data_IF_473098594754
#
_entry.id   IF_473098594754
#
_cell.length_a   1.000
_cell.length_b   1.000
_cell.length_c   1.000
_cell.angle_alpha   90.00
_cell.angle_beta   90.00
_cell.angle_gamma   90.00
#
_symmetry.space_group_name_H-M   'P 1'
#
loop_
_entity.id
_entity.type
_entity.pdbx_description
1 polymer ?
#
# COMPACT_ATOMS: atom_id res chain seq x y z
N UNK A 1 -9.66 -0.21 -41.23
CA UNK A 1 -9.25 0.75 -39.88
C UNK A 1 -8.52 -0.41 -38.83
N UNK A 2 -7.59 -0.60 -38.43
CA UNK A 2 -7.37 -1.23 -37.42
C UNK A 2 -7.07 -0.64 -35.94
N UNK A 3 -7.83 -1.44 -34.75
CA UNK A 3 -7.83 -0.42 -33.69
C UNK A 3 -6.51 -0.56 -33.10
N UNK A 4 -5.81 1.01 -33.38
CA UNK A 4 -4.34 1.74 -32.84
C UNK A 4 -4.53 1.63 -31.14
N UNK A 5 -5.69 0.99 -29.99
CA UNK A 5 -5.44 1.25 -29.21
C UNK A 5 -5.17 0.12 -28.66
N UNK A 6 -5.08 -1.41 -29.13
CA UNK A 6 -4.67 -2.53 -28.83
C UNK A 6 -3.33 -2.72 -28.49
N UNK A 7 -2.11 -2.02 -28.19
CA UNK A 7 -0.83 -1.99 -28.32
C UNK A 7 0.15 -0.66 -27.75
N UNK A 8 -0.81 -0.17 -26.23
CA UNK A 8 0.40 -0.03 -25.21
C UNK A 8 0.89 -1.19 -24.83
N UNK A 9 2.33 -0.62 -25.13
CA UNK A 9 3.14 -1.76 -24.32
C UNK A 9 3.44 -1.77 -22.44
N UNK A 10 3.66 -2.48 -22.02
CA UNK A 10 3.68 -2.96 -20.26
C UNK A 10 4.49 -1.71 -19.61
N UNK A 11 4.19 -1.24 -18.60
CA UNK A 11 4.70 -0.10 -18.13
C UNK A 11 6.24 -0.17 -17.55
N UNK A 12 6.51 -1.10 -17.84
CA UNK A 12 8.17 -1.73 -17.51
C UNK A 12 9.15 -2.57 -18.47
N UNK A 13 8.46 -2.85 -19.59
CA UNK A 13 9.20 -4.05 -20.22
C UNK A 13 9.12 -5.65 -19.92
N UNK A 14 8.19 -5.52 -19.10
CA UNK A 14 7.91 -6.67 -18.09
C UNK A 14 6.73 -6.93 -18.87
N UNK A 15 6.18 -8.57 -19.50
CA UNK A 15 4.95 -8.89 -19.20
C UNK A 15 3.86 -8.32 -18.29
N UNK A 16 2.88 -8.31 -18.60
CA UNK A 16 1.51 -8.00 -17.32
C UNK A 16 1.46 -9.26 -16.13
N UNK A 17 1.41 -9.17 -15.30
CA UNK A 17 1.29 -10.22 -14.11
C UNK A 17 0.24 -10.53 -14.14
N UNK A 18 -1.44 -10.05 -14.32
CA UNK A 18 -2.82 -9.62 -14.17
C UNK A 18 -3.18 -11.08 -15.42
N UNK A 19 -3.74 -11.98 -14.65
CA UNK A 19 -4.39 -12.69 -15.86
C UNK A 19 -4.75 -11.84 -17.23
N UNK A 20 -5.11 -12.44 -18.43
CA UNK A 20 -5.89 -12.03 -18.78
C UNK A 20 -7.52 -12.03 -18.95
N UNK A 21 -7.58 -12.73 -18.27
CA UNK A 21 -9.04 -12.99 -17.59
C UNK A 21 -9.81 -11.24 -17.01
N UNK A 22 -8.49 -11.22 -16.19
CA UNK A 22 -9.09 -10.46 -14.93
C UNK A 22 -8.34 -8.98 -15.28
N UNK A 23 -8.08 -8.69 -16.49
CA UNK A 23 -7.11 -7.80 -17.17
C UNK A 23 -7.74 -6.43 -16.97
N UNK A 24 -7.72 -5.20 -17.37
CA UNK A 24 -8.52 -4.11 -17.25
C UNK A 24 -9.49 -3.91 -18.71
N UNK A 25 -8.83 -4.66 -20.14
CA UNK A 25 -9.91 -4.52 -20.91
C UNK A 25 -10.75 -5.90 -21.14
N UNK A 26 -11.19 -6.77 -20.34
CA UNK A 26 -11.82 -7.71 -19.80
C UNK A 26 -12.88 -7.29 -18.90
N UNK A 27 -12.11 -6.02 -18.14
CA UNK A 27 -13.04 -5.31 -17.27
C UNK A 27 -14.39 -4.57 -17.83
N UNK A 28 -13.16 -3.60 -18.47
CA UNK A 28 -14.14 -2.45 -19.56
C UNK A 28 -15.22 -3.42 -21.04
N UNK A 29 -14.88 -4.05 -21.17
CA UNK A 29 -16.34 -4.92 -22.20
C UNK A 29 -17.17 -5.32 -21.41
N UNK A 30 -17.58 -5.48 -20.31
CA UNK A 30 -18.44 -6.07 -19.77
C UNK A 30 -19.39 -4.26 -19.04
N UNK A 31 -20.59 -4.47 -18.90
CA UNK A 31 -21.94 -3.84 -18.65
C UNK A 31 -22.72 -4.41 -17.83
N UNK A 32 -23.95 -3.22 -17.10
CA UNK A 32 -24.43 -4.27 -15.93
C UNK A 32 -24.17 -5.32 -15.35
N UNK A 33 -25.15 -5.89 -14.98
CA UNK A 33 -24.68 -7.24 -13.58
C UNK A 33 -23.85 -8.04 -14.21
N UNK A 34 -23.21 -7.76 -15.35
CA UNK A 34 -22.25 -9.04 -15.92
C UNK A 34 -20.83 -8.16 -15.62
N UNK A 35 -20.36 -6.53 -15.77
CA UNK A 35 -19.90 -6.16 -14.99
C UNK A 35 -19.72 -5.81 -13.41
N UNK A 36 -20.89 -6.02 -12.79
CA UNK A 36 -20.74 -6.39 -11.20
C UNK A 36 -19.93 -7.48 -10.73
N UNK A 37 -20.30 -8.84 -11.56
CA UNK A 37 -20.15 -10.01 -11.56
C UNK A 37 -17.96 -10.07 -11.90
N UNK A 38 -18.14 -9.77 -13.02
CA UNK A 38 -16.60 -9.93 -13.20
C UNK A 38 -15.49 -8.91 -12.62
N UNK A 39 -16.28 -7.67 -11.80
CA UNK A 39 -15.29 -7.09 -10.90
C UNK A 39 -14.97 -7.47 -9.90
N UNK A 40 -16.32 -8.42 -9.21
CA UNK A 40 -16.24 -8.91 -7.68
C UNK A 40 -15.16 -10.00 -8.30
N UNK A 41 -15.13 -10.91 -9.08
CA UNK A 41 -14.45 -12.44 -9.17
C UNK A 41 -12.65 -11.87 -9.83
N UNK A 42 -12.88 -10.59 -10.14
CA UNK A 42 -11.46 -10.03 -10.39
C UNK A 42 -10.58 -9.59 -9.45
N UNK A 43 -11.60 -8.59 -8.36
CA UNK A 43 -11.03 -8.48 -6.92
C UNK A 43 -10.92 -9.92 -5.86
N UNK A 44 -11.49 -10.56 -6.20
CA UNK A 44 -11.75 -12.00 -5.73
C UNK A 44 -9.74 -13.02 -6.13
N UNK A 45 -9.92 -13.00 -7.74
CA UNK A 45 -9.18 -13.98 -7.91
C UNK A 45 -7.47 -12.82 -7.73
N UNK A 46 -7.32 -11.73 -7.89
CA UNK A 46 -6.45 -11.03 -8.08
C UNK A 46 -5.56 -11.10 -6.27
N UNK A 47 -6.91 -11.23 -5.50
CA UNK A 47 -6.64 -11.27 -3.86
C UNK A 47 -6.03 -12.37 -3.77
N UNK A 48 -5.71 -13.60 -4.59
CA UNK A 48 -5.01 -14.75 -4.37
C UNK A 48 -3.93 -15.22 -4.73
N UNK A 49 -3.60 -14.29 -5.36
CA UNK A 49 -1.90 -14.16 -6.23
C UNK A 49 -1.01 -13.95 -5.16
N UNK A 50 0.37 -14.28 -5.59
CA UNK A 50 1.87 -14.23 -5.09
C UNK A 50 1.97 -13.00 -4.73
N UNK A 51 3.40 -12.16 -3.91
CA UNK A 51 3.63 -11.00 -3.77
C UNK A 51 2.57 -9.99 -3.31
N UNK A 52 2.97 -8.96 -3.93
CA UNK A 52 2.65 -7.40 -3.47
C UNK A 52 1.18 -7.44 -3.99
N UNK A 53 1.02 -7.76 -5.60
CA UNK A 53 -0.31 -8.08 -6.20
C UNK A 53 -1.30 -8.69 -5.39
N UNK A 54 -0.99 -9.62 -4.82
CA UNK A 54 -1.79 -10.46 -3.82
C UNK A 54 -2.42 -9.58 -2.74
N UNK A 55 -1.50 -9.13 -2.22
CA UNK A 55 -1.45 -7.72 -1.35
C UNK A 55 -2.18 -6.71 -0.95
N UNK A 56 -2.04 -6.13 -2.57
CA UNK A 56 -2.87 -5.14 -2.73
C UNK A 56 -4.48 -5.55 -2.88
N UNK A 57 -4.78 -7.00 -3.54
CA UNK A 57 -6.36 -7.03 -3.34
C UNK A 57 -6.69 -8.32 -2.69
N UNK A 58 -6.00 -8.25 -1.07
CA UNK A 58 -6.61 -9.04 -0.53
C UNK A 58 -7.79 -9.13 0.28
N UNK A 59 -8.43 -9.94 0.22
CA UNK A 59 -9.99 -9.85 0.43
C UNK A 59 -10.52 -8.26 0.20
N UNK A 60 -9.98 -7.68 -1.08
CA UNK A 60 -10.96 -6.68 -1.76
C UNK A 60 -12.24 -7.21 -1.74
N UNK A 61 -13.32 -6.24 -1.88
CA UNK A 61 -14.41 -6.52 -1.55
C UNK A 61 -15.63 -5.11 -2.66
N UNK A 62 -16.26 -5.11 -3.32
CA UNK A 62 -16.74 -4.14 -3.82
C UNK A 62 -17.18 -3.59 -3.42
N UNK A 63 -17.90 -2.37 -2.61
CA UNK A 63 -18.46 -1.41 -2.43
C UNK A 63 -19.58 -0.37 -3.18
N UNK A 64 -19.67 -0.72 -4.57
CA UNK A 64 -19.93 -0.50 -5.62
C UNK A 64 -21.69 -1.18 -5.79
N UNK A 65 -22.63 -0.80 -5.08
CA UNK A 65 -23.86 -1.48 -5.11
C UNK A 65 -24.52 -1.12 -6.93
N UNK A 66 -23.87 -0.25 -7.56
CA UNK A 66 -24.87 0.40 -8.33
C UNK A 66 -24.02 0.21 -9.83
N UNK A 67 -24.19 -0.73 -10.72
CA UNK A 67 -23.44 -0.98 -12.08
C UNK A 67 -23.10 0.34 -12.73
N UNK A 68 -24.35 1.20 -12.77
CA UNK A 68 -23.98 2.40 -13.70
C UNK A 68 -23.04 2.89 -13.32
N UNK A 69 -22.81 3.24 -11.84
CA UNK A 69 -21.84 4.08 -10.98
C UNK A 69 -20.56 3.56 -10.98
N UNK A 70 -20.45 1.88 -10.96
CA UNK A 70 -19.42 1.32 -11.26
C UNK A 70 -18.65 1.80 -12.83
N UNK A 71 -19.20 1.23 -13.44
CA UNK A 71 -19.02 1.69 -15.20
C UNK A 71 -18.47 3.05 -15.51
N UNK A 72 -19.27 4.22 -14.79
CA UNK A 72 -19.05 5.49 -14.53
C UNK A 72 -17.26 5.83 -14.55
N UNK A 73 -17.36 4.70 -12.78
CA UNK A 73 -15.81 5.14 -12.40
C UNK A 73 -14.66 4.72 -13.43
N UNK A 74 -14.77 3.30 -13.92
CA UNK A 74 -13.87 3.04 -14.52
C UNK A 74 -14.03 4.11 -15.64
N UNK A 75 -14.84 4.45 -16.67
CA UNK A 75 -14.35 4.95 -18.13
C UNK A 75 -14.14 6.63 -17.12
N UNK A 76 -13.96 7.16 -16.14
CA UNK A 76 -13.17 7.72 -15.36
C UNK A 76 -11.95 7.95 -15.12
N UNK A 77 -11.47 6.47 -14.85
CA UNK A 77 -10.07 6.48 -14.95
C UNK A 77 -9.59 6.04 -15.80
N UNK A 78 -10.40 5.23 -17.17
CA UNK A 78 -9.57 5.36 -18.21
C UNK A 78 -9.42 6.11 -19.14
N UNK A 79 -10.22 7.49 -18.61
CA UNK A 79 -9.88 8.56 -19.83
C UNK A 79 -8.81 9.06 -19.29
N UNK A 80 -8.15 9.19 -18.36
CA UNK A 80 -6.95 9.68 -17.47
C UNK A 80 -5.75 9.10 -18.21
N UNK A 81 -4.38 9.56 -18.52
CA UNK A 81 -3.94 8.39 -18.82
C UNK A 81 -2.49 8.93 -17.65
N UNK A 82 -2.43 7.76 -17.02
CA UNK A 82 -1.42 6.81 -15.69
C UNK A 82 0.20 6.92 -16.20
N UNK A 83 -0.28 5.98 -17.42
CA UNK A 83 0.88 5.40 -18.26
C UNK A 83 2.10 6.63 -18.87
N UNK A 84 3.24 7.23 -18.27
CA UNK A 84 3.97 8.43 -18.60
C UNK A 84 4.09 9.39 -17.40
N UNK A 85 2.75 9.47 -16.67
CA UNK A 85 3.27 10.29 -15.32
C UNK A 85 4.37 10.00 -14.24
N UNK A 86 5.24 11.04 -13.73
CA UNK A 86 6.60 10.35 -12.99
C UNK A 86 5.38 9.81 -11.49
N UNK A 87 6.77 8.61 -10.95
CA UNK A 87 6.14 8.26 -10.06
C UNK A 87 5.63 9.47 -9.05
N UNK A 88 6.35 10.10 -8.71
CA UNK A 88 6.55 10.92 -7.86
C UNK A 88 5.11 11.92 -8.16
N UNK A 89 4.72 12.07 -9.10
CA UNK A 89 3.74 12.57 -9.18
C UNK A 89 2.11 11.61 -8.65
N UNK A 90 1.95 10.47 -9.16
CA UNK A 90 1.18 9.56 -9.06
C UNK A 90 1.50 9.31 -7.48
N UNK A 91 2.46 8.86 -6.46
CA UNK A 91 2.47 9.02 -5.11
C UNK A 91 2.10 10.33 -4.54
N UNK A 92 2.43 11.51 -4.82
CA UNK A 92 1.50 12.68 -4.32
C UNK A 92 -0.01 12.71 -4.31
N UNK A 93 -0.56 12.34 -6.03
CA UNK A 93 -1.88 12.17 -6.07
C UNK A 93 -2.98 11.61 -4.72
N UNK A 94 -2.16 10.28 -4.57
CA UNK A 94 -2.61 9.27 -3.66
C UNK A 94 -2.32 9.42 -2.15
N UNK A 95 -1.32 9.98 -2.06
CA UNK A 95 -1.05 10.71 -0.52
C UNK A 95 -1.79 11.89 -0.29
N UNK A 96 -2.02 12.75 -0.86
CA UNK A 96 -3.09 13.95 -1.07
C UNK A 96 -4.81 13.07 -1.00
N UNK A 97 -5.20 12.28 -1.29
CA UNK A 97 -7.03 11.80 -1.21
C UNK A 97 -6.65 11.09 -0.15
N UNK A 98 -5.49 10.19 0.29
CA UNK A 98 -5.42 9.44 1.64
C UNK A 98 -5.37 10.62 2.94
N UNK A 99 -4.63 11.92 2.90
CA UNK A 99 -5.06 12.89 3.57
C UNK A 99 -6.49 13.49 3.71
N UNK A 100 -6.77 13.75 2.71
CA UNK A 100 -8.26 14.35 2.70
C UNK A 100 -9.05 13.38 3.35
N UNK A 101 -9.11 11.90 3.28
CA UNK A 101 -10.27 11.20 3.25
C UNK A 101 -9.36 10.89 5.06
N UNK A 102 -8.67 11.25 5.59
CA UNK A 102 -8.05 10.90 7.07
C UNK A 102 -8.83 12.44 8.27
N UNK A 103 -8.65 13.68 7.27
CA UNK A 103 -9.05 14.83 7.56
C UNK A 103 -10.18 14.72 7.82
N UNK A 104 -11.15 13.55 7.14
CA UNK A 104 -12.39 14.08 6.86
C UNK A 104 -13.36 13.24 8.41
N UNK A 105 -13.44 13.92 9.58
CA UNK A 105 -13.61 13.50 11.12
C UNK A 105 -15.14 12.69 10.84
N UNK A 106 -15.92 12.43 9.70
CA UNK A 106 -16.76 11.58 9.97
C UNK A 106 -16.70 9.87 9.65
N UNK A 107 -15.51 9.81 8.05
CA UNK A 107 -15.21 8.25 8.22
C UNK A 107 -14.59 7.91 8.97
N UNK A 108 -14.03 8.28 10.49
CA UNK A 108 -13.32 8.05 11.24
C UNK A 108 -11.66 7.52 10.37
N UNK A 109 -11.54 7.61 9.28
CA UNK A 109 -10.26 7.38 8.84
C UNK A 109 -8.68 7.46 9.14
N UNK A 110 -8.99 8.62 10.25
CA UNK A 110 -7.41 9.66 10.65
C UNK A 110 -7.26 8.83 12.04
N UNK A 111 -7.67 7.76 12.47
CA UNK A 111 -7.44 6.52 13.18
C UNK A 111 -6.10 6.08 12.23
N UNK A 112 -5.70 5.89 11.16
CA UNK A 112 -5.10 5.11 10.60
C UNK A 112 -4.07 6.04 9.97
N UNK A 113 -3.98 7.56 9.95
CA UNK A 113 -3.14 8.32 9.17
C UNK A 113 -1.98 9.24 10.81
N UNK A 114 -1.21 9.49 10.55
CA UNK A 114 -0.33 10.19 10.98
C UNK A 114 -0.15 12.20 10.44
N UNK A 115 -0.18 13.01 10.67
CA UNK A 115 0.46 14.11 9.73
C UNK A 115 1.82 14.06 9.53
N UNK A 116 2.21 14.24 8.29
CA UNK A 116 3.65 14.20 7.60
C UNK A 116 4.23 15.16 8.17
N UNK A 117 3.84 16.07 8.75
CA UNK A 117 4.95 17.03 9.52
C UNK A 117 5.40 16.80 10.70
N UNK A 118 4.60 15.79 11.56
CA UNK A 118 5.11 14.97 12.77
C UNK A 118 5.92 13.86 12.04
N UNK A 119 5.28 12.74 11.26
CA UNK A 119 6.15 11.90 10.82
C UNK A 119 7.96 11.99 10.38
N UNK A 120 8.08 13.46 9.66
CA UNK A 120 9.12 13.89 9.41
C UNK A 120 9.72 14.73 10.62
N UNK A 121 9.25 15.30 11.23
CA UNK A 121 10.83 15.68 12.54
C UNK A 121 10.63 14.15 13.73
N UNK A 122 10.10 13.51 13.11
CA UNK A 122 10.40 11.71 14.19
C UNK A 122 11.55 11.33 13.18
N UNK A 123 11.49 11.21 11.61
CA UNK A 123 12.39 10.65 10.98
C UNK A 123 13.26 11.19 11.10
N UNK A 124 13.88 12.77 11.41
CA UNK A 124 14.92 13.60 11.39
C UNK A 124 15.73 13.21 12.33
N UNK A 125 14.84 12.73 13.49
CA UNK A 125 15.08 12.83 15.17
C UNK A 125 16.40 11.71 15.29
N UNK A 126 15.65 10.13 14.41
CA UNK A 126 15.81 8.89 14.40
C UNK A 126 17.06 8.76 13.38
N UNK A 127 17.26 9.53 12.71
CA UNK A 127 18.27 9.69 11.23
C UNK A 127 18.73 7.87 11.14
N UNK A 128 17.67 7.67 9.81
CA UNK A 128 17.66 6.45 9.76
C UNK A 128 19.02 6.29 8.73
N UNK A 129 19.77 4.93 8.76
CA UNK A 129 20.76 4.59 7.64
C UNK A 129 20.93 3.64 6.81
N UNK A 130 21.42 3.83 5.70
CA UNK A 130 21.54 2.74 4.93
C UNK A 130 21.93 1.33 5.37
N UNK A 131 21.13 -0.01 5.09
CA UNK A 131 21.23 -0.76 5.60
C UNK A 131 20.78 -1.20 6.99
N UNK A 132 20.33 -0.52 7.38
CA UNK A 132 19.11 -0.71 8.52
C UNK A 132 18.19 -0.95 7.99
N UNK A 133 17.34 -2.06 8.87
CA UNK A 133 15.42 -2.73 8.93
C UNK A 133 15.14 -1.60 9.79
N UNK A 134 13.64 -1.44 9.21
CA UNK A 134 12.89 -0.56 9.82
C UNK A 134 12.00 -1.17 10.24
N UNK A 135 10.79 -0.91 10.87
CA UNK A 135 10.18 -2.11 11.68
C UNK A 135 9.04 -0.81 11.63
N UNK A 136 7.35 -1.10 11.30
CA UNK A 136 6.25 -0.53 12.01
C UNK A 136 5.48 -1.36 12.10
N UNK A 137 4.69 -1.59 13.14
CA UNK A 137 4.01 -3.00 13.65
C UNK A 137 2.28 -2.16 13.77
N UNK A 138 2.31 -1.23 13.42
CA UNK A 138 1.33 -0.22 13.15
C UNK A 138 0.81 0.87 11.86
N UNK A 139 1.56 0.31 10.93
CA UNK A 139 2.08 0.79 9.66
C UNK A 139 1.52 1.84 9.30
N UNK A 140 -0.42 1.82 8.84
CA UNK A 140 -0.96 2.74 8.38
C UNK A 140 -1.16 2.85 7.23
N UNK A 141 -0.98 3.67 6.67
CA UNK A 141 -0.95 3.90 5.25
C UNK A 141 0.09 3.50 4.79
N UNK A 142 1.56 3.89 5.38
CA UNK A 142 2.62 3.69 5.38
C UNK A 142 3.59 4.73 5.60
N UNK A 143 3.38 5.66 6.23
CA UNK A 143 3.72 6.84 6.31
C UNK A 143 4.92 7.08 6.57
N UNK A 144 5.66 6.28 7.68
CA UNK A 144 7.13 6.25 8.21
C UNK A 144 8.07 5.73 7.42
N UNK A 145 7.30 4.69 6.15
CA UNK A 145 8.40 4.38 5.57
C UNK A 145 8.73 5.01 4.34
N UNK A 146 7.52 6.02 3.91
CA UNK A 146 7.80 6.94 2.71
C UNK A 146 8.77 8.07 3.04
N UNK A 147 8.80 8.52 4.45
CA UNK A 147 9.46 9.89 4.99
C UNK A 147 11.35 9.39 5.59
N UNK A 148 11.30 7.63 5.51
CA UNK A 148 12.20 7.28 6.10
C UNK A 148 12.96 6.86 4.47
N UNK A 149 12.48 6.18 3.45
CA UNK A 149 13.09 6.27 2.46
C UNK A 149 13.18 7.37 1.40
N UNK A 150 12.69 8.70 1.80
CA UNK A 150 13.07 9.79 1.42
C UNK A 150 14.70 10.18 1.87
N UNK A 151 14.20 10.47 3.86
CA UNK A 151 15.47 10.45 4.38
C UNK A 151 16.74 10.14 3.91
N UNK A 152 16.85 8.47 3.34
CA UNK A 152 17.89 8.01 2.76
C UNK A 152 18.28 8.01 1.73
N UNK A 153 17.32 9.00 1.20
CA UNK A 153 18.10 8.58 -0.31
C UNK A 153 18.47 10.65 -0.50
N UNK A 154 17.85 10.74 0.41
CA UNK A 154 18.84 12.31 0.16
C UNK A 154 19.71 12.53 0.92
N UNK A 155 19.92 11.98 2.03
CA UNK A 155 21.15 12.13 2.60
C UNK A 155 22.40 11.28 2.40
N UNK A 156 22.26 9.81 1.72
CA UNK A 156 23.07 9.22 1.53
C UNK A 156 23.45 9.22 0.03
N UNK A 157 24.76 8.99 -0.26
CA UNK A 157 24.73 8.22 -2.17
C UNK A 157 25.24 7.00 -1.84
N UNK A 158 23.89 5.90 -2.33
CA UNK A 158 23.97 5.00 -1.75
C UNK A 158 24.44 3.65 -2.80
N UNK A 159 25.33 3.15 -2.72
CA UNK A 159 25.63 1.97 -3.87
C UNK A 159 25.06 0.96 -4.08
N UNK A 160 25.15 -0.10 -5.25
CA UNK A 160 24.06 -0.70 -5.71
C UNK A 160 23.54 -1.86 -4.87
N UNK A 161 24.59 -2.43 -3.95
CA UNK A 161 24.21 -3.44 -2.92
C UNK A 161 23.12 -2.82 -1.33
N UNK A 162 23.27 -1.47 -1.16
CA UNK A 162 22.25 -0.39 -0.72
C UNK A 162 20.94 -0.25 -1.10
N UNK A 163 21.34 -0.07 -2.04
CA UNK A 163 20.15 0.34 -3.28
C UNK A 163 19.13 -0.73 -3.44
N UNK A 164 19.55 -2.04 -3.40
CA UNK A 164 19.41 -3.32 -3.24
C UNK A 164 18.68 -3.92 -1.69
N UNK A 165 19.26 -3.18 -1.00
CA UNK A 165 18.76 -3.57 0.65
C UNK A 165 17.63 -2.86 0.87
N UNK A 166 17.66 -1.42 0.72
CA UNK A 166 16.48 -0.32 0.54
C UNK A 166 15.41 -1.02 -0.01
N UNK A 167 15.11 -1.08 -1.30
CA UNK A 167 14.33 -1.64 -1.80
C UNK A 167 13.19 -2.62 -1.19
N UNK A 168 14.10 -4.16 -0.76
CA UNK A 168 13.71 -4.85 -0.53
C UNK A 168 14.06 -5.98 1.30
N UNK A 169 14.43 -4.99 1.65
CA UNK A 169 15.09 -5.85 3.31
C UNK A 169 14.74 -4.26 4.40
N UNK A 170 14.89 -3.01 3.77
CA UNK A 170 14.67 -2.32 4.52
C UNK A 170 13.34 -2.21 4.98
N UNK A 171 12.45 -1.86 4.86
CA UNK A 171 10.77 -2.13 5.44
C UNK A 171 10.26 -3.42 5.82
N UNK A 172 9.64 -3.57 6.70
CA UNK A 172 9.08 -4.19 7.29
C UNK A 172 7.58 -3.67 8.70
N UNK A 173 6.13 -3.66 7.33
CA UNK A 173 5.49 -2.95 8.30
C UNK A 173 4.02 -4.23 8.78
N UNK A 174 3.27 -3.84 9.75
CA UNK A 174 2.29 -4.61 10.08
C UNK A 174 0.99 -3.85 10.82
N UNK A 175 -0.45 -4.27 10.42
CA UNK A 175 -1.39 -3.37 10.83
C UNK A 175 -2.66 -4.82 10.71
N UNK A 176 -3.67 -4.71 11.62
CA UNK A 176 -4.55 -5.65 11.98
C UNK A 176 -5.70 -5.09 10.62
N UNK A 177 -6.06 -4.16 9.92
CA UNK A 177 -6.75 -4.22 9.12
C UNK A 177 -6.43 -4.77 7.66
N UNK A 178 -6.87 -5.18 7.14
CA UNK A 178 -6.77 -5.85 5.45
C UNK A 178 -7.21 -4.68 4.85
N UNK A 179 -8.27 -3.74 4.49
CA UNK A 179 -8.34 -2.69 3.86
C UNK A 179 -7.11 -1.71 4.42
N UNK A 180 -6.51 -0.93 5.31
CA UNK A 180 -5.16 -0.54 5.55
C UNK A 180 -3.82 -1.16 4.97
N UNK A 181 -3.76 -2.64 5.19
CA UNK A 181 -2.39 -2.93 4.59
C UNK A 181 -2.82 -2.83 3.33
N UNK A 182 -3.89 -2.92 2.31
CA UNK A 182 -3.99 -2.65 1.12
C UNK A 182 -3.45 -1.65 0.34
N UNK A 183 -4.15 0.03 1.40
CA UNK A 183 -3.27 1.60 1.07
C UNK A 183 -1.98 1.62 1.15
N UNK A 184 -1.49 1.03 2.16
CA UNK A 184 -0.62 1.08 2.33
C UNK A 184 0.61 0.07 1.06
N UNK A 185 0.12 -1.40 1.01
CA UNK A 185 1.22 -1.49 -0.41
C UNK A 185 1.28 -0.94 -1.50
N UNK A 186 -0.45 -0.70 -1.78
CA UNK A 186 -0.59 0.63 -2.98
C UNK A 186 0.35 1.72 -3.14
N UNK A 187 0.40 2.06 -2.09
CA UNK A 187 1.33 3.54 -1.67
C UNK A 187 2.50 3.13 -1.56
N UNK A 188 3.19 2.12 -1.39
CA UNK A 188 4.60 2.22 -1.40
C UNK A 188 4.81 1.14 -2.32
N UNK A 189 4.27 0.89 -3.69
CA UNK A 189 4.24 0.56 -5.08
C UNK A 189 4.10 1.93 -5.68
N UNK A 190 2.84 2.94 -5.52
CA UNK A 190 3.24 4.10 -6.35
C UNK A 190 4.37 5.44 -6.07
N UNK A 191 4.88 5.00 -4.86
CA UNK A 191 6.53 5.39 -4.19
C UNK A 191 7.53 4.73 -4.67
N UNK A 192 7.24 3.89 -5.77
CA UNK A 192 8.76 2.97 -6.05
C UNK A 192 9.53 2.19 -4.66
N UNK A 193 8.94 2.01 -3.77
CA UNK A 193 9.69 1.58 -2.93
C UNK A 193 9.29 0.02 -2.08
N UNK A 194 8.10 -0.53 -3.16
CA UNK A 194 8.10 -1.84 -3.23
C UNK A 194 8.72 -2.47 -4.01
N UNK A 195 8.94 -4.16 -3.71
CA UNK A 195 9.47 -4.80 -5.20
C UNK A 195 8.58 -5.76 -5.71
N UNK A 196 8.60 -6.92 -5.90
CA UNK A 196 7.60 -8.26 -6.17
C UNK A 196 6.89 -8.72 -4.91
N UNK A 197 7.59 -8.77 -4.01
CA UNK A 197 7.06 -8.95 -2.28
C UNK A 197 6.46 -7.80 -1.79
N UNK A 198 5.92 -8.02 -0.56
CA UNK A 198 5.16 -6.93 0.08
C UNK A 198 6.05 -6.64 1.19
N UNK A 199 6.26 -5.88 1.56
CA UNK A 199 6.69 -5.39 2.77
C UNK A 199 5.32 -5.28 4.04
N UNK A 200 4.85 -5.23 3.92
CA UNK A 200 3.57 -5.09 4.21
C UNK A 200 2.57 -6.60 4.56
N UNK A 201 2.35 -6.34 5.69
CA UNK A 201 1.50 -7.64 6.07
C UNK A 201 0.11 -7.47 7.06
N UNK A 202 -0.81 -8.10 6.94
CA UNK A 202 -1.64 -8.26 7.22
C UNK A 202 -1.93 -8.83 9.34
N UNK A 203 -1.69 -8.44 10.13
CA UNK A 203 -1.51 -9.28 11.55
C UNK A 203 -1.43 -8.57 12.40
N UNK A 204 -2.32 -9.19 13.63
CA UNK A 204 -2.29 -8.16 14.87
C UNK A 204 -0.77 -8.50 15.59
N UNK A 205 -0.23 -7.16 15.55
CA UNK A 205 1.16 -6.83 16.37
C UNK A 205 1.80 -7.37 17.43
N UNK A 206 0.47 -7.72 18.50
CA UNK A 206 -0.01 -7.80 20.30
C UNK A 206 0.01 -9.72 20.64
N UNK A 207 -0.33 -10.44 19.04
CA UNK A 207 -0.33 -12.00 18.81
C UNK A 207 0.65 -12.68 19.55
N UNK A 208 1.86 -12.64 19.32
CA UNK A 208 3.05 -13.17 19.57
C UNK A 208 5.04 -12.07 19.34
N UNK A 209 5.82 -12.68 20.02
CA UNK A 209 6.83 -12.07 20.17
C UNK A 209 7.26 -12.52 18.86
N UNK A 210 7.60 -11.48 17.64
CA UNK A 210 8.37 -11.76 16.43
C UNK A 210 9.87 -12.12 16.49
N UNK A 211 10.07 -12.60 17.65
CA UNK A 211 11.47 -13.16 17.89
C UNK A 211 12.81 -12.86 17.57
N UNK A 212 12.81 -11.77 15.87
CA UNK A 212 13.78 -11.21 15.60
C UNK A 212 13.96 -9.99 15.91
N UNK A 213 15.00 -9.65 16.87
CA UNK A 213 15.55 -8.69 17.64
C UNK A 213 16.85 -7.94 17.08
N UNK A 214 17.49 -8.78 15.68
CA UNK A 214 18.48 -8.55 15.24
C UNK A 214 18.32 -7.41 14.45
N UNK A 215 18.97 -5.95 14.52
CA UNK A 215 18.79 -4.76 13.87
C UNK A 215 17.50 -4.16 13.60
N UNK A 216 16.82 -4.57 14.58
CA UNK A 216 14.76 -3.56 13.87
C UNK A 216 15.36 -2.59 14.87
N UNK A 217 15.20 -1.39 14.03
CA UNK A 217 14.78 0.34 14.49
C UNK A 217 12.90 -0.02 13.94
N UNK A 218 12.73 -0.09 15.11
CA UNK A 218 11.46 -0.01 15.63
C UNK A 218 11.08 1.74 15.77
N UNK A 219 10.13 2.66 14.31
CA UNK A 219 9.37 3.38 14.44
C UNK A 219 8.03 3.36 14.88
N UNK A 220 7.29 2.81 16.33
CA UNK A 220 5.91 2.74 16.96
C UNK A 220 5.88 4.13 17.02
N UNK A 221 5.39 4.97 16.47
CA UNK A 221 4.42 6.03 17.26
C UNK A 221 2.93 6.00 17.14
N UNK A 222 2.23 5.83 18.92
CA UNK A 222 1.02 5.70 18.50
C UNK A 222 0.13 6.14 18.26
N UNK A 223 -0.37 5.46 16.75
CA UNK A 223 -1.80 5.41 16.56
C UNK A 223 -2.46 5.48 17.56
N UNK A 224 -3.89 6.03 18.12
CA UNK A 224 -4.71 5.48 19.17
C UNK A 224 -5.12 3.99 19.12
N UNK A 225 -5.55 3.28 17.77
CA UNK A 225 -5.65 1.92 17.70
C UNK A 225 -5.00 0.54 18.67
N UNK A 226 -3.89 1.16 19.04
CA UNK A 226 -2.89 0.31 19.38
C UNK A 226 -3.22 0.66 21.30
N UNK A 227 -3.68 1.58 21.66
CA UNK A 227 -3.97 1.73 22.67
C UNK A 227 -5.36 1.33 23.33
N UNK A 228 -6.46 1.19 22.36
CA UNK A 228 -7.83 0.83 22.67
C UNK A 228 -7.11 -1.20 22.87
N UNK A 229 -6.36 -1.68 21.55
CA UNK A 229 -6.58 -2.80 21.65
C UNK A 229 -6.19 -3.54 23.23
N UNK A 230 -4.96 -2.87 23.70
CA UNK A 230 -4.07 -2.79 24.76
C UNK A 230 -5.17 -3.22 26.11
N UNK A 231 -6.07 -2.34 26.35
CA UNK A 231 -6.82 -2.09 27.14
C UNK A 231 -8.13 -3.56 27.19
N UNK A 232 -8.23 -4.17 25.98
CA UNK A 232 -8.88 -5.56 25.51
C UNK A 232 -8.05 -6.67 25.87
N UNK A 233 -6.81 -6.58 25.97
CA UNK A 233 -6.19 -7.78 26.66
C UNK A 233 -6.32 -7.74 28.05
N UNK A 234 -6.91 -9.41 28.36
CA UNK A 234 -6.82 -9.37 29.72
C UNK A 234 -5.01 -9.60 30.09
N UNK A 235 -5.65 -8.82 31.43
CA UNK A 235 -3.94 -8.99 32.48
C UNK A 235 -3.21 -10.27 32.33
N UNK A 236 -2.03 -9.78 31.52
CA UNK A 236 -0.68 -10.92 31.67
C UNK A 236 -0.19 -11.44 32.91
N UNK A 237 -0.91 -12.76 33.21
CA UNK A 237 -0.35 -12.89 34.45
C UNK A 237 1.64 -13.70 34.65
N UNK A 238 1.79 -12.09 34.93
CA UNK A 238 3.46 -12.36 35.19
C UNK A 238 3.78 -13.47 35.81
N UNK A 239 4.48 -14.62 35.02
CA UNK A 239 5.40 -15.41 35.99
C UNK A 239 5.84 -16.19 34.85
#
# INVERSE_FOLDING_TARGET
MVDEQAQLPPPLGKPSTIPSEYDWQALRSQDGDALETQYRHTLENLGKEKGLLGVIFRKSQNKIQDPAKLKRLIELINSETWIGLDIDVKGEIYEGLLQKNAEDVKGGAGQYFTPRALIKALVEVMQPKPGQRICDPACGTGGFFLVANDNITKNYKLDKAQKQFLKNQTFKGFDVADGVVRLCAMNLYLHGIAGDESPVEAKDSLMADPGDRSNLFSLTFNCPALVLQRSQLPPSNAL
#
